data_IF_369045043293
#
_entry.id   IF_369045043293
#
_cell.length_a   1.000
_cell.length_b   1.000
_cell.length_c   1.000
_cell.angle_alpha   90.00
_cell.angle_beta   90.00
_cell.angle_gamma   90.00
#
_symmetry.space_group_name_H-M   'P 1'
#
loop_
_entity.id
_entity.type
_entity.pdbx_description
1 polymer ?
#
# COMPACT_ATOMS: atom_id res chain seq x y z
N UNK A 1 14.10 -6.61 35.62
CA UNK A 1 15.11 -6.74 35.16
C UNK A 1 15.48 -7.89 34.13
N UNK A 2 14.96 -7.90 32.93
CA UNK A 2 15.60 -9.31 31.86
C UNK A 2 15.02 -10.72 32.42
N UNK A 3 14.15 -11.28 31.55
CA UNK A 3 14.08 -11.83 30.25
C UNK A 3 12.80 -12.16 29.71
N UNK A 4 12.24 -11.41 28.88
CA UNK A 4 11.43 -11.89 27.73
C UNK A 4 12.12 -12.07 26.34
N UNK A 5 12.69 -12.87 26.22
CA UNK A 5 13.52 -12.79 24.87
C UNK A 5 13.46 -15.07 24.52
N UNK A 6 12.19 -14.70 24.42
CA UNK A 6 11.78 -16.55 23.70
C UNK A 6 10.63 -16.57 23.32
N UNK A 7 10.05 -16.33 21.95
CA UNK A 7 9.18 -16.33 21.18
C UNK A 7 10.06 -16.95 19.44
N UNK A 8 10.17 -18.22 19.98
CA UNK A 8 10.39 -18.98 18.45
C UNK A 8 10.27 -17.90 17.05
N UNK A 9 11.73 -18.24 17.04
CA UNK A 9 12.70 -18.30 16.09
C UNK A 9 11.98 -19.49 14.97
N UNK A 10 10.60 -19.35 14.05
CA UNK A 10 10.47 -20.44 13.39
C UNK A 10 11.59 -20.22 12.04
N UNK A 11 12.33 -21.47 11.58
CA UNK A 11 13.47 -21.74 10.75
C UNK A 11 12.64 -21.42 9.33
N UNK A 12 12.36 -20.33 9.06
CA UNK A 12 12.34 -19.73 7.64
C UNK A 12 14.00 -19.73 7.27
N UNK A 13 14.44 -20.75 6.58
CA UNK A 13 16.15 -19.96 5.76
C UNK A 13 16.23 -18.68 5.68
N UNK A 14 16.06 -17.78 6.77
CA UNK A 14 16.61 -16.15 6.70
C UNK A 14 17.48 -16.33 4.96
N UNK A 15 16.66 -15.74 3.49
CA UNK A 15 17.25 -15.56 2.84
C UNK A 15 18.61 -14.18 3.28
N UNK A 16 19.98 -14.61 3.37
CA UNK A 16 21.26 -14.46 3.33
C UNK A 16 21.77 -13.31 2.25
N UNK A 17 20.75 -11.97 1.92
CA UNK A 17 20.92 -11.46 0.60
C UNK A 17 22.50 -11.07 0.48
N UNK A 18 23.30 -11.07 1.68
CA UNK A 18 24.50 -10.19 1.83
C UNK A 18 25.63 -11.37 1.13
N UNK A 19 25.04 -13.30 1.29
CA UNK A 19 25.83 -13.82 0.69
C UNK A 19 25.49 -14.11 -0.60
N UNK A 20 24.29 -14.02 -1.17
CA UNK A 20 23.65 -14.34 -2.79
C UNK A 20 24.22 -13.21 -3.21
N UNK A 21 24.13 -11.94 -2.93
CA UNK A 21 25.10 -10.50 -3.41
C UNK A 21 26.48 -10.96 -3.83
N UNK A 22 26.99 -11.40 -2.60
CA UNK A 22 28.53 -11.81 -3.30
C UNK A 22 29.08 -12.37 -3.98
N UNK A 23 28.21 -14.04 -4.16
CA UNK A 23 28.44 -15.05 -4.92
C UNK A 23 28.40 -14.02 -6.20
N UNK A 24 26.77 -13.60 -6.79
CA UNK A 24 27.18 -12.94 -7.52
C UNK A 24 28.26 -11.68 -8.27
N UNK A 25 28.88 -11.36 -7.48
CA UNK A 25 29.50 -9.72 -7.66
C UNK A 25 30.82 -10.83 -8.18
N UNK A 26 31.53 -12.09 -6.91
CA UNK A 26 32.63 -12.43 -7.40
C UNK A 26 32.50 -13.39 -8.66
N UNK A 27 31.36 -14.00 -8.98
CA UNK A 27 30.79 -14.14 -10.61
C UNK A 27 31.20 -13.05 -11.01
N UNK A 28 30.65 -11.58 -11.04
CA UNK A 28 31.13 -10.96 -11.88
C UNK A 28 32.11 -10.53 -12.22
N UNK A 29 33.25 -10.51 -11.06
CA UNK A 29 34.68 -10.72 -11.14
C UNK A 29 35.23 -11.64 -12.39
N UNK A 30 34.58 -12.84 -12.87
CA UNK A 30 35.21 -13.75 -13.13
C UNK A 30 34.60 -13.60 -15.05
N UNK A 31 33.88 -13.17 -15.04
CA UNK A 31 32.65 -13.31 -16.24
C UNK A 31 32.92 -11.61 -16.67
N UNK A 32 34.07 -10.92 -17.64
CA UNK A 32 33.87 -9.75 -17.56
C UNK A 32 33.15 -9.75 -19.16
N UNK A 33 31.91 -8.40 -18.98
CA UNK A 33 31.62 -7.72 -20.47
C UNK A 33 31.89 -8.47 -21.54
N UNK A 34 33.34 -8.15 -21.97
CA UNK A 34 33.88 -8.29 -23.25
C UNK A 34 34.21 -9.76 -23.78
N UNK A 35 34.29 -10.52 -22.84
CA UNK A 35 34.39 -11.91 -23.38
C UNK A 35 33.03 -12.80 -23.46
N UNK A 36 32.04 -12.28 -22.30
CA UNK A 36 30.68 -13.25 -21.79
C UNK A 36 29.91 -12.04 -21.73
N UNK A 37 29.00 -11.57 -22.63
CA UNK A 37 28.07 -10.21 -22.54
C UNK A 37 27.28 -10.47 -21.95
N UNK A 38 26.57 -12.03 -23.06
CA UNK A 38 25.03 -12.53 -22.31
C UNK A 38 25.22 -12.92 -20.73
N UNK A 39 26.11 -13.20 -20.65
CA UNK A 39 26.14 -13.91 -18.81
C UNK A 39 26.86 -13.13 -18.06
N UNK A 40 27.34 -12.25 -18.20
CA UNK A 40 27.62 -10.68 -17.25
C UNK A 40 26.37 -10.72 -17.13
N UNK A 41 25.53 -9.57 -18.35
CA UNK A 41 23.84 -9.41 -18.18
C UNK A 41 22.82 -10.20 -17.29
N UNK A 42 23.04 -11.37 -17.72
CA UNK A 42 22.16 -12.18 -16.88
C UNK A 42 22.31 -12.07 -15.69
N UNK A 43 24.02 -12.36 -15.17
CA UNK A 43 24.50 -12.09 -13.57
C UNK A 43 23.95 -10.74 -13.06
N UNK A 44 23.95 -9.36 -13.96
CA UNK A 44 23.66 -8.43 -13.39
C UNK A 44 22.44 -8.25 -13.10
N UNK A 45 21.13 -8.96 -14.08
CA UNK A 45 19.71 -9.11 -13.50
C UNK A 45 19.40 -9.34 -12.51
N UNK A 46 20.03 -10.51 -12.56
CA UNK A 46 19.96 -11.51 -10.78
C UNK A 46 20.28 -10.37 -9.98
N UNK A 47 21.70 -9.57 -9.96
CA UNK A 47 21.93 -8.68 -8.64
C UNK A 47 21.08 -8.10 -9.16
N UNK A 48 20.57 -7.44 -10.07
CA UNK A 48 19.71 -5.82 -9.26
C UNK A 48 17.96 -6.58 -8.88
N UNK A 49 17.56 -7.84 -8.97
CA UNK A 49 17.08 -8.34 -8.53
C UNK A 49 17.07 -8.59 -6.80
N UNK A 50 18.31 -9.17 -6.73
CA UNK A 50 18.29 -9.25 -5.28
C UNK A 50 18.35 -8.07 -4.41
N UNK A 51 18.85 -7.32 -5.07
CA UNK A 51 18.89 -5.43 -4.58
C UNK A 51 17.54 -5.41 -4.29
N UNK A 52 17.02 -5.48 -5.17
CA UNK A 52 15.46 -4.57 -5.04
C UNK A 52 14.80 -5.54 -4.10
N UNK A 53 15.32 -7.01 -3.18
CA UNK A 53 14.09 -8.02 -2.11
C UNK A 53 14.64 -7.55 -1.21
N UNK A 54 16.33 -7.02 -1.40
CA UNK A 54 16.56 -6.38 0.22
C UNK A 54 16.18 -5.03 0.65
N UNK A 55 16.08 -4.13 -0.60
CA UNK A 55 15.45 -2.88 -0.33
C UNK A 55 14.18 -3.24 0.37
N UNK A 56 13.13 -4.23 -0.13
CA UNK A 56 11.72 -4.48 0.52
C UNK A 56 12.43 -4.96 1.48
N UNK A 57 13.34 -5.68 2.18
CA UNK A 57 13.28 -6.28 3.79
C UNK A 57 13.73 -5.03 4.60
N UNK A 58 14.63 -4.16 3.98
CA UNK A 58 15.54 -3.67 4.45
C UNK A 58 15.37 -1.53 4.87
N UNK A 59 14.43 -1.85 3.70
CA UNK A 59 13.75 -0.05 3.18
C UNK A 59 15.22 0.63 3.24
N UNK A 60 16.72 0.52 2.73
CA UNK A 60 17.45 1.24 2.53
C UNK A 60 17.31 1.32 0.83
N UNK A 61 17.64 2.83 0.76
CA UNK A 61 17.44 3.43 -0.66
C UNK A 61 18.95 3.17 -1.74
N UNK A 62 20.33 2.61 -1.19
CA UNK A 62 21.35 2.52 -1.74
C UNK A 62 21.28 1.15 -2.49
N UNK A 63 20.51 0.22 -2.02
CA UNK A 63 19.97 -0.66 -2.45
C UNK A 63 19.18 -0.40 -4.13
N UNK A 64 18.13 0.70 -4.09
CA UNK A 64 17.74 1.02 -5.07
C UNK A 64 18.38 1.58 -6.35
N UNK A 65 19.59 2.24 -5.63
CA UNK A 65 20.81 2.36 -6.87
C UNK A 65 22.03 1.48 -7.18
N UNK A 66 21.73 0.70 -6.47
CA UNK A 66 22.48 -0.85 -6.67
C UNK A 66 21.56 -1.71 -7.73
N UNK A 67 20.76 -1.51 -7.80
CA UNK A 67 19.61 -2.55 -8.51
C UNK A 67 19.65 -1.54 -9.83
N UNK A 68 19.52 -0.48 -9.58
CA UNK A 68 19.42 0.46 -11.17
C UNK A 68 20.87 0.67 -11.99
N UNK A 69 21.74 0.01 -11.33
CA UNK A 69 23.17 0.25 -12.25
C UNK A 69 23.05 -1.42 -12.55
N UNK A 70 22.78 -2.03 -11.57
CA UNK A 70 22.84 -3.63 -11.91
C UNK A 70 22.18 -3.79 -13.52
N UNK A 71 20.29 -3.26 -13.20
CA UNK A 71 19.70 -3.42 -14.64
C UNK A 71 20.03 -2.39 -15.52
N UNK A 72 20.94 -1.71 -15.68
CA UNK A 72 21.58 -0.58 -16.54
C UNK A 72 22.52 -1.14 -17.28
N UNK A 73 23.61 -1.98 -16.63
CA UNK A 73 24.21 -3.05 -16.99
C UNK A 73 24.19 -4.25 -17.72
N UNK A 74 22.84 -4.43 -17.59
CA UNK A 74 22.10 -5.94 -17.76
C UNK A 74 21.44 -5.00 -19.55
N UNK A 75 20.67 -4.62 -19.40
CA UNK A 75 19.88 -3.58 -20.74
C UNK A 75 21.27 -3.30 -21.56
N UNK A 76 22.49 -2.79 -21.18
CA UNK A 76 23.89 -2.89 -22.71
C UNK A 76 23.16 -3.89 -23.56
N UNK A 77 22.94 -5.00 -22.81
CA UNK A 77 23.13 -6.06 -23.77
C UNK A 77 21.65 -6.96 -24.37
N UNK A 78 21.11 -6.47 -23.37
CA UNK A 78 19.67 -7.19 -23.74
C UNK A 78 18.90 -5.46 -23.83
N UNK A 79 18.79 -5.17 -25.21
CA UNK A 79 17.93 -4.70 -26.17
C UNK A 79 16.62 -4.90 -26.62
N UNK A 80 15.95 -4.11 -26.83
CA UNK A 80 14.61 -4.08 -27.90
C UNK A 80 14.91 -5.15 -29.33
N UNK A 81 16.09 -4.84 -29.69
CA UNK A 81 16.26 -5.29 -31.03
C UNK A 81 17.29 -6.89 -30.53
N UNK A 82 18.01 -7.31 -29.50
CA UNK A 82 18.82 -8.03 -29.24
C UNK A 82 18.00 -9.19 -28.47
N UNK A 83 17.28 -9.04 -27.18
CA UNK A 83 16.21 -9.58 -26.54
C UNK A 83 15.35 -8.91 -25.65
N UNK A 84 14.29 -8.87 -26.72
CA UNK A 84 13.01 -8.39 -26.68
C UNK A 84 12.44 -8.79 -25.27
N UNK A 85 12.16 -10.00 -24.88
CA UNK A 85 11.95 -10.36 -23.62
C UNK A 85 12.68 -10.12 -22.61
N UNK A 86 14.03 -10.11 -22.05
CA UNK A 86 14.62 -9.96 -21.57
C UNK A 86 14.79 -8.77 -21.10
N UNK A 87 14.90 -7.87 -22.48
CA UNK A 87 15.05 -6.03 -22.59
C UNK A 87 13.12 -6.02 -21.89
N UNK A 88 11.97 -6.51 -21.82
CA UNK A 88 11.04 -6.13 -20.99
C UNK A 88 11.20 -6.26 -19.89
N UNK A 89 11.64 -7.66 -19.53
CA UNK A 89 12.26 -7.71 -18.00
C UNK A 89 12.57 -7.07 -16.94
N UNK A 90 13.47 -6.31 -17.89
CA UNK A 90 14.68 -5.34 -17.21
C UNK A 90 13.65 -3.87 -16.96
N UNK A 91 12.87 -3.48 -18.03
CA UNK A 91 12.01 -2.54 -17.59
C UNK A 91 10.81 -2.83 -17.01
N UNK A 92 10.65 -3.70 -16.81
CA UNK A 92 9.25 -3.96 -15.34
C UNK A 92 10.37 -3.81 -14.11
N UNK A 93 11.45 -4.36 -13.92
CA UNK A 93 12.02 -4.52 -12.58
C UNK A 93 12.29 -2.85 -12.82
N UNK A 94 13.17 -1.72 -13.79
CA UNK A 94 13.58 -0.73 -13.43
C UNK A 94 12.09 0.08 -12.75
N UNK A 95 10.87 -0.33 -13.37
CA UNK A 95 9.81 0.45 -13.06
C UNK A 95 9.38 0.42 -11.34
N UNK A 96 9.91 -1.01 -11.03
CA UNK A 96 9.72 -1.10 -9.86
C UNK A 96 10.52 -0.33 -8.85
N UNK A 97 12.10 -0.33 -9.13
CA UNK A 97 13.29 1.12 -8.69
C UNK A 97 13.02 1.60 -8.76
N UNK A 98 12.52 2.41 -9.79
CA UNK A 98 11.92 4.26 -9.74
C UNK A 98 10.86 4.43 -8.98
N UNK A 99 9.67 3.39 -9.23
CA UNK A 99 8.53 3.48 -8.39
C UNK A 99 8.77 3.52 -6.51
N UNK A 100 9.64 2.99 -6.18
CA UNK A 100 10.35 3.11 -4.94
C UNK A 100 11.38 4.34 -4.61
N UNK A 101 11.94 4.88 -5.89
CA UNK A 101 13.05 6.14 -5.99
C UNK A 101 11.92 7.50 -5.37
N UNK A 102 10.05 7.71 -5.93
CA UNK A 102 10.11 8.16 -5.78
C UNK A 102 9.42 9.15 -4.78
N UNK A 103 9.41 7.68 -3.80
CA UNK A 103 9.04 7.96 -2.22
C UNK A 103 10.00 8.75 -1.45
N UNK A 104 11.40 8.79 -1.88
CA UNK A 104 12.55 9.25 -1.54
C UNK A 104 13.02 10.41 -2.00
N UNK A 105 13.03 10.60 -3.25
CA UNK A 105 13.37 11.55 -3.86
C UNK A 105 12.68 12.27 -5.45
N UNK A 106 12.54 13.62 -5.63
CA UNK A 106 11.85 13.83 -7.22
C UNK A 106 10.50 12.91 -7.65
N UNK A 107 9.48 12.70 -6.60
CA UNK A 107 8.41 11.75 -6.67
C UNK A 107 7.64 12.07 -8.10
N UNK A 108 7.36 13.13 -8.62
CA UNK A 108 6.90 13.36 -10.37
C UNK A 108 7.65 12.67 -11.17
N UNK A 109 9.31 12.97 -11.50
CA UNK A 109 9.97 12.35 -12.56
C UNK A 109 10.78 11.35 -12.45
N UNK A 110 10.71 10.53 -11.10
CA UNK A 110 10.49 9.00 -10.71
C UNK A 110 9.18 8.33 -11.06
N UNK A 111 8.25 9.23 -10.80
CA UNK A 111 6.84 8.60 -11.37
C UNK A 111 6.93 8.01 -12.83
N UNK A 112 7.01 9.40 -13.69
CA UNK A 112 7.25 9.74 -15.34
C UNK A 112 8.02 8.26 -15.54
N UNK A 113 9.51 8.35 -14.93
CA UNK A 113 10.01 7.23 -15.67
C UNK A 113 9.89 5.77 -15.24
N UNK A 114 8.83 5.74 -14.56
CA UNK A 114 8.49 3.84 -13.96
C UNK A 114 7.17 4.00 -15.23
N UNK A 115 6.40 4.91 -15.03
CA UNK A 115 5.18 4.43 -15.81
C UNK A 115 5.83 4.48 -17.75
N UNK A 116 6.69 5.01 -18.06
CA UNK A 116 7.41 4.98 -19.33
C UNK A 116 8.13 3.98 -19.70
N UNK A 117 8.71 3.19 -18.23
CA UNK A 117 9.65 1.72 -18.18
C UNK A 117 8.30 0.23 -18.47
N UNK A 118 7.23 0.74 -17.28
CA UNK A 118 6.05 -0.23 -17.53
C UNK A 118 5.71 -0.58 -19.25
N UNK A 119 5.31 0.76 -19.86
CA UNK A 119 4.76 1.03 -21.15
C UNK A 119 5.89 -0.06 -22.08
N UNK A 120 7.12 0.06 -21.95
CA UNK A 120 8.02 -0.26 -23.06
C UNK A 120 8.05 -1.81 -22.92
N UNK A 121 7.63 -2.41 -21.30
CA UNK A 121 7.35 -3.72 -21.21
C UNK A 121 6.26 -4.35 -21.59
N UNK A 122 5.09 -3.69 -21.14
CA UNK A 122 3.52 -3.74 -21.74
C UNK A 122 3.86 -3.98 -23.46
N UNK A 123 4.89 -3.09 -24.12
CA UNK A 123 4.48 -3.58 -25.64
C UNK A 123 5.01 -4.84 -25.74
N UNK A 124 5.69 -5.63 -24.93
CA UNK A 124 6.17 -6.73 -25.34
C UNK A 124 5.24 -7.54 -24.25
N UNK A 125 5.15 -7.83 -23.26
CA UNK A 125 4.44 -8.53 -22.27
C UNK A 125 2.74 -8.49 -22.49
N UNK A 126 2.50 -8.81 -23.81
CA UNK A 126 0.91 -9.01 -23.83
C UNK A 126 0.72 -10.29 -22.96
N UNK A 127 -1.14 -10.00 -23.01
CA UNK A 127 -1.99 -10.59 -21.87
C UNK A 127 -1.57 -12.25 -22.41
N UNK A 128 -1.80 -12.49 -24.14
CA UNK A 128 -2.17 -13.70 -24.19
C UNK A 128 -0.60 -14.52 -24.08
N UNK A 129 0.05 -13.79 -24.26
CA UNK A 129 1.54 -14.73 -24.76
C UNK A 129 2.05 -14.66 -23.33
N UNK A 130 2.37 -13.79 -22.96
CA UNK A 130 3.32 -13.85 -21.50
C UNK A 130 2.18 -13.27 -20.08
N UNK A 131 0.91 -14.39 -19.85
CA UNK A 131 -0.01 -13.32 -18.99
C UNK A 131 0.79 -13.27 -17.59
N UNK A 132 1.49 -14.08 -17.00
CA UNK A 132 2.10 -13.49 -15.75
C UNK A 132 2.90 -12.30 -15.69
N UNK A 133 3.84 -11.93 -16.94
CA UNK A 133 4.55 -10.73 -16.80
C UNK A 133 3.45 -9.59 -17.07
N UNK A 134 2.57 -9.69 -18.51
CA UNK A 134 1.41 -8.58 -18.55
C UNK A 134 0.37 -8.33 -16.93
N UNK A 135 -0.14 -9.31 -16.30
CA UNK A 135 -0.44 -9.20 -14.74
C UNK A 135 0.36 -8.22 -13.76
N UNK A 136 1.84 -8.83 -13.67
CA UNK A 136 3.25 -8.25 -12.67
C UNK A 136 2.99 -6.62 -13.36
N UNK A 137 2.93 -6.54 -14.28
CA UNK A 137 3.33 -4.77 -15.18
C UNK A 137 1.96 -4.09 -15.19
N UNK A 138 0.65 -4.94 -15.35
CA UNK A 138 -0.44 -4.11 -14.94
C UNK A 138 -0.66 -3.77 -13.00
N UNK A 139 -0.36 -4.67 -12.54
CA UNK A 139 -0.17 -4.59 -11.14
C UNK A 139 0.71 -3.50 -10.61
N UNK A 140 2.19 -3.51 -11.12
CA UNK A 140 2.78 -2.48 -11.26
C UNK A 140 2.56 -0.97 -11.54
N UNK A 141 1.90 -1.06 -12.32
CA UNK A 141 1.30 0.03 -13.32
C UNK A 141 0.27 0.82 -12.26
N UNK A 142 -0.53 -0.16 -12.09
CA UNK A 142 -2.17 0.20 -10.80
C UNK A 142 -0.92 0.99 -9.79
N UNK A 143 0.07 0.38 -8.84
CA UNK A 143 0.67 1.02 -8.13
C UNK A 143 1.33 2.39 -7.88
N UNK A 144 2.15 2.62 -9.69
CA UNK A 144 2.69 3.89 -9.67
C UNK A 144 1.78 4.95 -10.21
N UNK A 145 0.41 4.29 -10.42
CA UNK A 145 -0.74 5.50 -10.43
C UNK A 145 -1.07 5.62 -9.40
N UNK A 146 -1.25 4.80 -8.44
CA UNK A 146 -2.14 5.41 -7.12
C UNK A 146 -0.95 6.18 -6.29
N UNK A 147 0.07 6.07 -6.35
CA UNK A 147 1.36 6.83 -5.76
C UNK A 147 1.15 8.25 -6.11
N UNK A 148 1.51 8.12 -7.71
CA UNK A 148 1.31 9.50 -8.08
C UNK A 148 0.18 10.07 -8.30
N UNK A 149 -0.69 10.12 -8.00
CA UNK A 149 -2.28 10.65 -7.89
C UNK A 149 -2.34 11.82 -6.37
N UNK A 150 -1.70 11.44 -5.33
CA UNK A 150 -1.41 12.17 -4.56
C UNK A 150 -0.72 13.44 -5.02
N UNK A 151 0.38 13.05 -6.47
CA UNK A 151 1.11 14.56 -6.44
C UNK A 151 0.93 15.18 -8.20
N UNK A 152 0.28 14.56 -8.60
CA UNK A 152 -0.82 15.37 -9.84
C UNK A 152 -1.89 14.09 -10.68
N UNK A 153 -2.44 15.38 -10.86
CA UNK A 153 -4.20 14.86 -11.66
C UNK A 153 -4.80 13.23 -10.88
N UNK A 154 -5.05 14.18 -9.45
CA UNK A 154 -5.59 12.54 -8.32
C UNK A 154 -6.65 11.75 -8.89
N UNK A 155 -7.69 12.44 -9.84
CA UNK A 155 -8.71 11.73 -10.38
C UNK A 155 -8.51 10.64 -11.54
N UNK A 156 -7.71 11.32 -12.73
CA UNK A 156 -7.30 10.53 -13.62
C UNK A 156 -6.21 9.75 -13.40
N UNK A 157 -5.21 10.15 -12.42
CA UNK A 157 -4.24 8.75 -11.70
C UNK A 157 -4.86 7.94 -10.91
N UNK A 158 -5.92 8.40 -10.28
CA UNK A 158 -6.61 6.84 -9.83
C UNK A 158 -7.67 6.26 -10.45
N UNK A 159 -8.01 6.82 -11.82
CA UNK A 159 -8.77 6.12 -12.75
C UNK A 159 -7.48 4.84 -13.13
N UNK A 160 -6.64 5.43 -13.80
CA UNK A 160 -5.57 4.59 -14.37
C UNK A 160 -5.33 3.65 -13.86
N UNK A 161 -5.01 4.08 -12.23
CA UNK A 161 -4.77 2.47 -11.34
C UNK A 161 -5.84 1.66 -10.92
N UNK A 162 -7.32 1.72 -10.95
CA UNK A 162 -7.71 1.05 -10.98
C UNK A 162 -8.26 0.16 -12.42
N UNK A 163 -8.08 0.93 -13.67
CA UNK A 163 -8.12 0.14 -15.08
C UNK A 163 -7.01 -0.65 -14.89
N UNK A 164 -5.96 -0.32 -14.80
CA UNK A 164 -4.22 -1.37 -14.69
C UNK A 164 -4.60 -2.87 -13.64
N UNK A 165 -5.14 -2.42 -12.17
CA UNK A 165 -5.99 -3.56 -11.13
C UNK A 165 -6.41 -4.52 -11.72
N UNK A 166 -7.94 -3.73 -12.75
CA UNK A 166 -8.57 -4.34 -13.10
C UNK A 166 -8.15 -5.68 -14.50
N UNK A 167 -7.45 -4.83 -15.58
CA UNK A 167 -6.35 -5.67 -15.99
C UNK A 167 -5.78 -6.68 -15.45
N UNK A 168 -4.85 -6.51 -14.27
CA UNK A 168 -4.55 -7.71 -13.10
C UNK A 168 -5.24 -8.87 -13.05
N UNK A 169 -5.90 -8.51 -12.63
CA UNK A 169 -7.53 -9.47 -12.06
C UNK A 169 -8.10 -10.28 -13.24
N UNK A 170 -7.56 -9.90 -14.35
CA UNK A 170 -8.24 -10.52 -15.26
C UNK A 170 -7.41 -12.25 -15.27
N UNK A 171 -5.95 -11.90 -14.79
CA UNK A 171 -5.23 -13.11 -15.22
C UNK A 171 -4.63 -13.87 -13.61
N UNK A 172 -4.86 -12.96 -12.43
CA UNK A 172 -3.97 -12.97 -11.02
C UNK A 172 -5.78 -13.41 -10.47
N UNK A 173 -6.04 -14.72 -9.88
CA UNK A 173 -7.11 -15.22 -9.41
C UNK A 173 -6.85 -15.66 -8.31
N UNK A 174 -7.91 -15.57 -7.38
CA UNK A 174 -7.56 -16.41 -5.92
C UNK A 174 -7.13 -17.27 -5.66
N UNK A 175 -7.71 -17.92 -6.32
CA UNK A 175 -7.15 -19.55 -6.01
C UNK A 175 -5.71 -20.11 -6.58
N UNK A 176 -4.89 -19.59 -7.90
CA UNK A 176 -3.85 -19.45 -8.16
C UNK A 176 -2.69 -18.62 -7.29
N UNK A 177 -3.12 -17.25 -7.32
CA UNK A 177 -2.63 -16.12 -6.92
C UNK A 177 -2.77 -15.41 -5.85
N UNK A 178 -3.55 -15.98 -5.17
CA UNK A 178 -3.76 -15.65 -4.18
C UNK A 178 -3.21 -14.02 -3.06
N UNK A 179 -1.84 -14.14 -3.09
CA UNK A 179 -1.57 -13.23 -2.44
C UNK A 179 -1.50 -11.85 -3.66
N UNK A 180 -0.64 -12.03 -4.92
CA UNK A 180 -1.15 -11.11 -5.85
C UNK A 180 -2.12 -10.47 -5.55
N UNK A 181 -3.64 -11.30 -5.82
CA UNK A 181 -4.72 -11.54 -5.66
C UNK A 181 -5.37 -10.14 -4.82
N UNK A 182 -4.68 -10.82 -3.37
CA UNK A 182 -5.19 -10.14 -2.25
C UNK A 182 -4.73 -8.72 -1.93
N UNK A 183 -3.20 -8.25 -2.62
CA UNK A 183 -2.35 -7.38 -2.65
C UNK A 183 -3.42 -6.46 -4.08
N UNK A 184 -3.86 -6.93 -4.98
CA UNK A 184 -4.66 -5.77 -5.74
C UNK A 184 -6.05 -5.44 -5.15
N UNK A 185 -6.44 -6.27 -4.85
CA UNK A 185 -8.07 -5.77 -3.96
C UNK A 185 -7.70 -4.92 -3.06
N UNK A 186 -6.73 -5.08 -2.10
CA UNK A 186 -6.62 -3.78 -1.07
C UNK A 186 -6.27 -2.51 -1.52
N UNK A 187 -5.23 -2.77 -2.66
CA UNK A 187 -5.34 -1.42 -3.66
C UNK A 187 -6.40 -0.35 -4.52
N UNK A 188 -7.06 -1.64 -4.78
CA UNK A 188 -8.61 -1.68 -5.00
C UNK A 188 -9.51 -0.89 -4.55
N UNK A 189 -10.02 -1.17 -3.39
CA UNK A 189 -10.58 -1.23 -2.20
C UNK A 189 -10.11 0.49 -1.96
N UNK A 190 -9.19 0.75 -1.65
CA UNK A 190 -8.47 2.26 -1.35
C UNK A 190 -8.70 3.21 -2.31
N UNK A 191 -7.91 2.67 -4.03
CA UNK A 191 -8.45 3.95 -4.54
C UNK A 191 -10.00 4.11 -5.28
N UNK A 192 -11.34 3.50 -4.98
CA UNK A 192 -12.26 3.04 -4.92
C UNK A 192 -12.88 4.62 -3.93
N UNK A 193 -12.12 4.29 -2.37
CA UNK A 193 -12.19 5.04 -1.52
C UNK A 193 -11.60 6.60 -1.67
N UNK A 194 -10.98 6.66 -2.76
CA UNK A 194 -10.36 7.83 -3.22
C UNK A 194 -11.45 8.42 -4.42
N UNK A 195 -11.59 7.60 -5.04
CA UNK A 195 -12.20 8.18 -6.19
C UNK A 195 -13.97 8.50 -5.80
N UNK A 196 -14.49 8.05 -4.59
CA UNK A 196 -15.41 8.35 -4.17
C UNK A 196 -15.71 9.56 -3.66
N UNK A 197 -15.00 10.26 -3.42
CA UNK A 197 -14.59 11.53 -2.59
C UNK A 197 -14.63 12.23 -4.03
N UNK A 198 -14.56 12.40 -5.27
CA UNK A 198 -14.08 13.14 -6.65
C UNK A 198 -15.93 12.62 -7.74
N UNK A 199 -16.23 11.77 -7.63
CA UNK A 199 -17.38 11.46 -8.47
C UNK A 199 -17.98 9.68 -8.06
N UNK A 200 -19.35 9.74 -8.51
CA UNK A 200 -20.32 8.38 -8.11
C UNK A 200 -19.55 8.00 -7.00
N UNK A 201 -20.15 8.58 -5.62
CA UNK A 201 -20.04 8.66 -4.29
C UNK A 201 -19.87 6.92 -3.73
N UNK A 202 -21.41 6.90 -3.90
CA UNK A 202 -22.29 5.75 -3.85
C UNK A 202 -21.52 4.46 -4.41
N UNK A 203 -21.31 4.40 -5.59
CA UNK A 203 -20.89 3.25 -6.34
C UNK A 203 -19.86 2.76 -6.27
N UNK A 204 -18.76 3.62 -5.75
CA UNK A 204 -17.47 3.83 -5.55
C UNK A 204 -17.39 3.18 -4.19
N UNK A 205 -18.07 3.58 -3.28
CA UNK A 205 -17.68 3.31 -1.73
C UNK A 205 -18.47 1.53 -2.22
N UNK A 206 -19.30 1.16 -2.83
CA UNK A 206 -19.80 0.08 -2.68
C UNK A 206 -18.87 -1.23 -3.31
N UNK A 207 -18.06 -0.82 -4.45
CA UNK A 207 -16.74 -1.69 -5.17
C UNK A 207 -16.02 -1.18 -4.20
N UNK A 208 -15.09 -0.05 -3.31
CA UNK A 208 -14.38 -0.08 -2.61
C UNK A 208 -14.89 -1.79 -1.72
N UNK A 209 -16.12 -1.43 -0.67
CA UNK A 209 -16.30 -2.64 0.20
C UNK A 209 -16.16 -3.94 -0.41
N UNK A 210 -16.36 -4.20 -1.77
CA UNK A 210 -16.99 -5.40 -2.22
C UNK A 210 -15.18 -5.89 -2.57
N UNK A 211 -14.27 -4.46 -3.03
CA UNK A 211 -12.76 -5.37 -3.17
C UNK A 211 -11.97 -5.65 -1.71
N UNK A 212 -12.51 -4.73 -0.69
CA UNK A 212 -11.86 -5.26 0.60
C UNK A 212 -12.47 -6.73 1.22
N UNK A 213 -14.02 -7.26 1.17
CA UNK A 213 -14.34 -8.08 1.31
C UNK A 213 -13.48 -9.08 0.89
N UNK A 214 -13.51 -8.85 -0.88
CA UNK A 214 -12.93 -10.16 -1.13
C UNK A 214 -10.99 -10.42 -1.13
N UNK A 215 -10.54 -9.17 -0.26
CA UNK A 215 -9.68 -9.13 0.23
C UNK A 215 -9.20 -10.10 2.00
N UNK A 216 -10.48 -9.91 2.30
CA UNK A 216 -10.70 -10.51 3.54
C UNK A 216 -11.21 -12.11 3.80
N UNK A 217 -11.47 -12.88 2.64
CA UNK A 217 -11.51 -13.88 2.54
C UNK A 217 -9.77 -14.56 2.43
N UNK A 218 -9.17 -14.10 2.13
CA UNK A 218 -7.47 -14.44 2.17
C UNK A 218 -6.99 -14.21 3.72
N UNK A 219 -7.04 -12.60 3.91
CA UNK A 219 -6.74 -11.97 5.30
C UNK A 219 -7.03 -12.26 5.90
N UNK A 220 -6.52 -12.76 6.85
CA UNK A 220 -6.92 -13.05 8.47
C UNK A 220 -6.27 -12.19 9.55
N UNK A 221 -6.56 -12.12 10.51
CA UNK A 221 -5.82 -11.80 11.41
C UNK A 221 -4.80 -12.33 12.08
N UNK A 222 -4.47 -13.17 11.97
CA UNK A 222 -3.65 -14.32 12.36
C UNK A 222 -2.30 -14.27 11.04
N UNK A 223 -2.79 -14.31 9.94
CA UNK A 223 -1.73 -14.31 9.08
C UNK A 223 -1.11 -12.62 9.04
N UNK A 224 -1.74 -12.06 9.15
CA UNK A 224 -0.72 -10.80 8.78
C UNK A 224 -2.42 -9.33 9.39
N UNK A 225 -1.92 -9.14 10.26
CA UNK A 225 -2.53 -8.34 11.95
C UNK A 225 -3.05 -6.87 11.01
N UNK A 226 -1.70 -6.44 10.78
CA UNK A 226 -2.02 -5.17 10.52
C UNK A 226 -2.72 -5.10 9.07
N UNK A 227 -2.83 -5.54 7.96
CA UNK A 227 -3.64 -5.24 7.11
C UNK A 227 -4.58 -5.82 6.96
N UNK A 228 -4.83 -6.54 7.85
CA UNK A 228 -6.82 -6.93 8.16
C UNK A 228 -6.97 -5.68 8.95
N UNK A 229 -6.65 -4.89 9.95
CA UNK A 229 -6.94 -4.04 10.92
C UNK A 229 -7.18 -2.82 10.08
N UNK A 230 -6.19 -2.39 9.15
CA UNK A 230 -5.92 -1.45 7.84
C UNK A 230 -7.99 -1.38 7.22
N UNK A 231 -8.11 -2.99 7.01
CA UNK A 231 -9.26 -2.81 5.72
C UNK A 231 -10.54 -2.87 6.98
N UNK A 232 -10.18 -2.97 8.14
CA UNK A 232 -11.43 -2.78 8.92
C UNK A 232 -11.70 -1.18 9.45
N UNK A 233 -10.31 -0.32 9.37
CA UNK A 233 -10.29 0.83 9.38
C UNK A 233 -10.84 1.22 7.99
N UNK A 234 -10.64 0.92 7.24
CA UNK A 234 -11.19 1.76 5.95
C UNK A 234 -12.60 1.44 5.43
N UNK A 235 -12.92 -0.04 5.95
CA UNK A 235 -14.53 -0.33 6.43
C UNK A 235 -15.24 0.52 6.91
N UNK A 236 -14.90 1.21 8.38
CA UNK A 236 -15.30 1.97 9.10
C UNK A 236 -15.49 3.38 8.53
N UNK A 237 -14.73 3.85 7.42
CA UNK A 237 -14.60 5.01 6.57
C UNK A 237 -15.54 4.97 5.69
N UNK A 238 -15.84 3.92 5.39
CA UNK A 238 -16.64 3.65 4.19
C UNK A 238 -18.08 3.65 4.79
N UNK A 239 -18.46 3.26 5.73
CA UNK A 239 -19.67 2.95 6.53
C UNK A 239 -19.95 4.73 7.10
N UNK A 240 -19.39 4.90 7.06
CA UNK A 240 -19.50 6.53 7.64
C UNK A 240 -19.82 7.45 6.64
N UNK A 241 -19.17 7.26 5.74
CA UNK A 241 -19.68 7.91 3.92
C UNK A 241 -20.62 7.62 3.31
N UNK A 242 -20.51 6.30 3.71
CA UNK A 242 -22.32 5.74 3.41
C UNK A 242 -23.45 6.46 4.51
N UNK A 243 -23.37 6.51 5.28
CA UNK A 243 -24.41 6.73 6.44
C UNK A 243 -24.98 8.18 6.16
N UNK A 244 -24.32 8.65 5.28
CA UNK A 244 -24.69 10.80 4.59
C UNK A 244 -25.29 10.24 3.27
N UNK A 245 -25.22 8.93 2.92
CA UNK A 245 -26.35 8.68 1.74
C UNK A 245 -27.64 7.90 2.26
N UNK A 246 -27.24 6.90 3.18
CA UNK A 246 -28.58 6.11 2.98
C UNK A 246 -28.24 5.18 4.25
N UNK A 247 -29.28 4.77 4.94
CA UNK A 247 -29.24 3.81 6.49
C UNK A 247 -28.37 4.18 7.50
N UNK A 248 -28.29 5.87 7.92
CA UNK A 248 -27.82 6.89 8.79
C UNK A 248 -26.68 5.79 9.57
N UNK A 249 -28.22 5.72 11.00
CA UNK A 249 -27.68 5.03 12.03
C UNK A 249 -26.79 3.56 12.23
N UNK A 250 -27.44 2.77 10.98
CA UNK A 250 -27.33 1.62 10.96
C UNK A 250 -25.74 1.52 10.39
N UNK A 251 -25.16 2.14 9.50
CA UNK A 251 -24.22 2.71 8.84
C UNK A 251 -22.94 2.75 9.85
N UNK A 252 -23.58 3.90 11.12
CA UNK A 252 -23.00 4.75 11.97
C UNK A 252 -22.38 3.00 13.08
N UNK A 253 -23.37 2.09 13.55
CA UNK A 253 -23.60 1.31 14.44
C UNK A 253 -22.30 0.22 13.71
N UNK A 254 -22.40 -0.13 11.84
CA UNK A 254 -21.28 -1.02 11.03
C UNK A 254 -19.63 -0.08 11.49
N UNK A 255 -19.64 1.30 11.48
CA UNK A 255 -18.48 1.54 11.50
C UNK A 255 -17.94 1.69 12.84
N UNK A 256 -18.79 2.20 13.95
CA UNK A 256 -18.43 1.67 15.33
C UNK A 256 -17.83 0.58 15.35
N UNK A 257 -18.64 -0.57 14.95
CA UNK A 257 -17.91 -2.04 15.16
C UNK A 257 -16.54 -2.35 14.09
N UNK A 258 -16.50 -2.07 12.90
CA UNK A 258 -15.21 -2.33 12.53
C UNK A 258 -13.94 -1.72 13.05
N UNK A 259 -14.11 -0.77 13.38
CA UNK A 259 -13.07 0.43 13.94
C UNK A 259 -12.61 -0.21 15.58
N UNK A 260 -13.73 -0.73 16.26
CA UNK A 260 -13.38 -1.88 17.38
C UNK A 260 -12.41 -2.65 16.48
N UNK A 261 -12.80 -3.58 15.78
CA UNK A 261 -11.99 -4.45 15.43
C UNK A 261 -10.53 -4.35 15.22
N UNK A 262 -10.60 -3.09 14.42
CA UNK A 262 -9.31 -2.49 14.57
C UNK A 262 -8.31 -2.35 15.37
N UNK A 263 -8.81 -1.56 16.39
CA UNK A 263 -8.06 -1.64 17.83
C UNK A 263 -7.96 -2.68 18.06
N UNK A 264 -8.45 -4.02 18.11
CA UNK A 264 -7.67 -5.19 18.77
C UNK A 264 -6.14 -5.32 18.10
N UNK A 265 -5.60 -4.50 17.25
CA UNK A 265 -4.83 -4.91 16.64
C UNK A 265 -3.88 -3.62 16.89
N UNK A 266 -4.38 -2.30 16.35
CA UNK A 266 -3.67 -1.15 16.86
C UNK A 266 -4.05 -0.78 17.73
N UNK A 267 -2.72 -0.44 18.57
CA UNK A 267 -2.71 -0.22 20.16
C UNK A 267 -2.11 1.23 20.35
N UNK A 268 -1.84 1.88 21.24
CA UNK A 268 -1.34 2.71 21.24
C UNK A 268 0.50 2.85 21.50
N UNK A 269 0.65 1.13 21.87
CA UNK A 269 2.20 0.70 22.03
C UNK A 269 2.89 -0.11 20.36
N UNK A 270 1.63 -0.59 19.48
CA UNK A 270 2.21 -0.75 18.64
C UNK A 270 0.88 -0.38 17.32
N UNK A 271 1.55 0.22 16.42
CA UNK A 271 0.87 1.47 15.67
C UNK A 271 0.31 2.53 16.05
N UNK A 272 0.76 3.16 16.78
CA UNK A 272 0.66 4.39 17.36
C UNK A 272 -0.30 5.43 16.51
N UNK A 273 0.05 5.67 15.21
CA UNK A 273 -0.90 6.32 14.03
C UNK A 273 -2.00 6.07 14.39
N UNK A 274 -1.36 4.58 13.59
CA UNK A 274 -3.40 3.88 13.30
C UNK A 274 -4.38 3.84 14.52
N UNK A 275 -3.96 3.72 15.53
CA UNK A 275 -4.33 3.80 16.86
C UNK A 275 -5.06 5.16 16.75
N UNK A 276 -4.61 6.08 16.66
CA UNK A 276 -4.50 7.26 16.75
C UNK A 276 -5.65 8.06 15.72
N UNK A 277 -5.63 7.33 14.35
CA UNK A 277 -6.63 7.71 13.31
C UNK A 277 -7.78 6.79 13.77
N UNK A 278 -7.62 5.65 13.97
CA UNK A 278 -9.37 4.80 14.12
C UNK A 278 -9.51 5.32 15.67
N UNK A 279 -9.39 6.25 16.52
CA UNK A 279 -10.44 6.74 17.48
C UNK A 279 -10.40 8.23 17.35
N UNK A 280 -9.76 8.98 16.13
CA UNK A 280 -10.02 9.91 15.74
C UNK A 280 -11.43 9.29 14.84
N UNK A 281 -11.66 8.65 14.57
CA UNK A 281 -12.64 8.23 13.60
C UNK A 281 -13.40 7.87 14.17
N UNK A 282 -13.65 7.20 15.30
CA UNK A 282 -14.55 6.67 15.85
C UNK A 282 -15.40 7.66 17.04
N UNK A 283 -14.39 8.74 17.43
CA UNK A 283 -15.08 10.28 17.63
C UNK A 283 -15.70 10.87 17.39
N UNK A 284 -15.70 11.14 15.78
CA UNK A 284 -16.84 11.31 14.84
C UNK A 284 -17.92 10.73 14.79
N UNK A 285 -17.94 9.26 14.52
CA UNK A 285 -18.76 8.30 14.88
C UNK A 285 -19.62 8.64 15.38
N UNK A 286 -19.39 9.01 17.33
CA UNK A 286 -19.94 9.26 18.51
C UNK A 286 -20.91 10.37 18.25
N UNK A 287 -19.58 11.16 17.72
CA UNK A 287 -20.40 12.51 17.52
C UNK A 287 -21.96 12.96 16.66
N UNK A 288 -21.75 12.07 15.02
CA UNK A 288 -23.19 11.67 13.99
C UNK A 288 -23.85 11.10 15.27
N UNK A 289 -23.52 9.61 15.84
CA UNK A 289 -24.86 9.42 16.77
C UNK A 289 -25.57 10.57 17.85
N UNK A 290 -24.61 11.30 18.47
CA UNK A 290 -24.95 12.08 18.95
C UNK A 290 -26.59 13.18 19.03
N UNK A 291 -26.29 13.10 17.36
CA UNK A 291 -27.70 13.86 17.00
C UNK A 291 -28.85 12.95 16.61
N UNK A 292 -28.57 11.65 16.70
CA UNK A 292 -29.20 10.50 16.48
C UNK A 292 -30.12 10.09 17.56
N UNK A 293 -29.12 10.04 19.04
CA UNK A 293 -29.73 9.27 19.90
C UNK A 293 -28.74 9.06 21.22
N UNK A 294 -28.68 9.13 22.22
CA UNK A 294 -28.18 9.31 23.32
C UNK A 294 -27.48 10.68 23.08
N UNK A 295 -27.34 11.44 23.50
CA UNK A 295 -26.15 12.69 23.51
C UNK A 295 -25.35 12.28 24.12
N UNK A 296 -25.85 12.15 25.31
CA UNK A 296 -24.99 12.58 26.83
C UNK A 296 -24.20 11.67 26.33
N UNK A 297 -24.19 10.00 26.64
CA UNK A 297 -23.49 8.98 26.50
C UNK A 297 -22.63 9.03 25.03
N UNK A 298 -23.22 9.55 23.99
CA UNK A 298 -22.29 9.73 22.83
C UNK A 298 -21.28 10.86 22.79
N UNK A 299 -21.60 11.77 23.22
CA UNK A 299 -20.50 13.28 23.35
C UNK A 299 -19.41 12.49 24.28
N UNK A 300 -19.72 11.62 25.73
CA UNK A 300 -18.71 11.24 26.07
C UNK A 300 -17.85 10.40 25.98
N UNK A 301 -18.67 9.75 24.81
CA UNK A 301 -17.34 8.39 23.95
C UNK A 301 -16.36 9.29 22.88
N UNK A 302 -17.19 9.96 22.02
CA UNK A 302 -16.75 10.93 21.22
C UNK A 302 -15.50 12.04 21.94
N UNK A 303 -15.69 12.54 23.18
CA UNK A 303 -14.54 12.87 23.56
C UNK A 303 -13.14 12.20 24.71
N UNK A 304 -13.55 10.55 25.10
CA UNK A 304 -13.08 9.67 25.84
C UNK A 304 -12.11 8.82 23.93
N UNK A 305 -12.55 9.00 22.76
CA UNK A 305 -11.89 8.82 21.37
C UNK A 305 -10.84 9.97 21.04
N UNK A 306 -11.77 11.30 21.01
CA UNK A 306 -10.77 11.94 20.56
C UNK A 306 -9.58 12.61 21.78
N UNK A 307 -9.33 12.13 22.84
CA UNK A 307 -8.47 12.07 23.70
C UNK A 307 -7.05 11.28 23.68
N UNK A 308 -7.88 9.68 23.39
CA UNK A 308 -7.06 8.61 22.99
C UNK A 308 -6.35 9.06 21.92
N UNK A 309 -6.92 10.01 20.45
CA UNK A 309 -6.77 10.34 19.64
C UNK A 309 -5.18 11.38 19.68
N UNK A 310 -5.47 11.92 20.84
CA UNK A 310 -4.23 13.29 21.20
C UNK A 310 -2.84 12.49 22.32
N UNK A 311 -3.46 11.17 22.55
CA UNK A 311 -1.95 10.75 23.55
C UNK A 311 -0.91 10.25 22.00
N UNK A 312 -1.29 10.70 20.65
CA UNK A 312 -0.29 10.96 20.10
C UNK A 312 -0.18 11.82 18.58
N UNK A 313 -1.59 12.43 18.52
CA UNK A 313 -1.99 13.60 17.72
C UNK A 313 -1.31 14.62 18.40
N UNK A 314 0.17 15.08 19.09
CA UNK A 314 0.20 15.80 19.69
C UNK A 314 1.00 17.30 18.82
N UNK A 315 0.48 18.87 19.39
CA UNK A 315 0.60 19.71 18.72
C UNK A 315 2.11 20.02 17.37
N UNK A 316 3.00 19.33 18.59
CA UNK A 316 4.37 19.01 17.61
C UNK A 316 4.36 18.61 16.69
N UNK A 317 3.84 17.31 17.07
CA UNK A 317 4.00 15.77 15.26
C UNK A 317 3.26 16.14 14.93
N UNK A 318 1.75 16.69 15.11
CA UNK A 318 0.42 16.28 14.28
C UNK A 318 -0.15 17.45 14.34
N UNK A 319 0.53 18.85 14.15
CA UNK A 319 -0.46 20.38 14.52
C UNK A 319 -1.72 20.63 13.49
N UNK A 320 -1.79 20.06 12.91
CA UNK A 320 -3.37 20.39 11.79
C UNK A 320 -4.27 19.17 12.58
N UNK A 321 -3.71 17.68 13.06
CA UNK A 321 -4.66 17.27 13.53
C UNK A 321 -5.14 17.37 14.72
N UNK A 322 -3.80 17.88 15.62
CA UNK A 322 -3.93 18.06 16.72
C UNK A 322 -5.05 19.56 17.32
N UNK A 323 -4.96 20.33 16.44
CA UNK A 323 -6.00 21.74 16.23
C UNK A 323 -7.05 21.60 15.91
N UNK A 324 -7.26 20.33 15.07
CA UNK A 324 -8.93 19.99 14.70
C UNK A 324 -9.60 19.00 15.38
N UNK A 325 -8.72 18.14 16.30
CA UNK A 325 -9.85 17.67 17.50
C UNK A 325 -10.00 18.26 18.57
N UNK A 326 -8.87 19.45 18.98
CA UNK A 326 -8.86 20.32 20.11
C UNK A 326 -9.62 21.20 20.06
N UNK A 327 -10.06 21.74 18.56
CA UNK A 327 -11.62 22.50 18.37
C UNK A 327 -12.64 22.17 18.87
N UNK A 328 -12.80 20.68 18.37
CA UNK A 328 -14.06 19.50 18.32
C UNK A 328 -14.57 19.92 20.10
N UNK A 329 -13.43 18.86 20.83
CA UNK A 329 -13.18 19.06 22.27
C UNK A 329 -13.81 20.05 23.05
N UNK A 330 -13.06 21.14 22.82
CA UNK A 330 -13.53 22.56 23.23
C UNK A 330 -15.33 22.94 23.02
N UNK A 331 -15.60 22.69 22.16
CA UNK A 331 -17.08 22.98 21.45
C UNK A 331 -17.97 21.71 21.83
N UNK A 332 -17.65 20.66 22.82
CA UNK A 332 -18.12 19.44 23.42
C UNK A 332 -18.00 19.52 24.98
N UNK A 333 -16.74 19.95 25.57
CA UNK A 333 -16.85 20.05 26.79
C UNK A 333 -17.61 21.64 27.30
N UNK A 334 -18.16 22.50 26.40
CA UNK A 334 -19.18 23.45 26.36
C UNK A 334 -20.78 22.91 26.35
N UNK A 335 -21.20 21.75 25.44
CA UNK A 335 -21.68 20.94 25.58
C UNK A 335 -22.39 20.05 26.71
N UNK A 336 -21.52 19.37 26.87
CA UNK A 336 -21.93 19.04 28.87
C UNK A 336 -21.87 19.13 29.61
N UNK A 337 -21.47 20.73 30.03
CA UNK A 337 -21.38 21.13 31.47
C UNK A 337 -22.33 21.90 30.90
N UNK A 338 -23.41 22.41 30.40
CA UNK A 338 -25.15 22.59 30.14
C UNK A 338 -25.67 21.71 30.36
#
# INVERSE_FOLDING_TARGET
MVIVKRLIKFHAKKEDFDTQINVLLDRLKRISFDKYPSAHAASQYDLGKLYLDRFKRDNNKSDLIKAETAFKESWKVNTLETNPYEFAKIQLMMAMVYSHLAEFQDPEAYSYKAINMIYNALNIFEAKKFPKFFAKSQMTLGNIYRNFADISDRSKNISEAIEAYEKALKIYKKEKNSKEYENIQLNLGASYIILSKVQNKEKNLDKAFDAFENALEILTIDRNPFSYAKIQCDLGVIYMMLSQIREEQKNLFKANLVFKIALKVFTLKDYAFEYATTHNNLGLVHLILANIQNPQENHLKAIEAFENALDVFTEIDYPSKHKKIMSILKSLKQKTNQ
#
